data_IF_483943314116
#
_entry.id   IF_483943314116
#
_cell.length_a   1.000
_cell.length_b   1.000
_cell.length_c   1.000
_cell.angle_alpha   90.00
_cell.angle_beta   90.00
_cell.angle_gamma   90.00
#
_symmetry.space_group_name_H-M   'P 1'
#
loop_
_entity.id
_entity.type
_entity.pdbx_description
1 polymer ?
#
# COMPACT_ATOMS: atom_id res chain seq x y z
N UNK A 1 39.61 39.79 21.38
CA UNK A 1 40.76 39.49 20.66
C UNK A 1 40.81 38.09 20.59
N UNK A 2 40.46 38.04 18.59
CA UNK A 2 41.68 38.04 17.97
C UNK A 2 42.09 36.83 17.81
N UNK A 3 42.01 35.95 16.52
CA UNK A 3 42.32 35.79 15.43
C UNK A 3 42.20 34.71 15.06
N UNK A 4 41.89 34.17 13.85
CA UNK A 4 41.78 34.44 12.23
C UNK A 4 42.96 33.63 11.78
N UNK A 5 42.29 32.75 10.40
CA UNK A 5 42.97 32.94 9.25
C UNK A 5 43.71 30.99 8.82
N UNK A 6 43.43 31.00 7.86
CA UNK A 6 43.03 30.61 6.15
C UNK A 6 42.70 29.26 5.87
N UNK A 7 42.28 29.58 4.70
CA UNK A 7 42.62 30.23 3.37
C UNK A 7 43.33 28.77 2.57
N UNK A 8 42.80 28.49 1.82
CA UNK A 8 42.82 28.06 -0.21
C UNK A 8 41.66 26.47 -0.62
N UNK A 9 41.09 27.07 -1.83
CA UNK A 9 41.04 27.49 -2.69
C UNK A 9 41.78 26.17 -3.90
N UNK A 10 41.38 25.48 -4.92
CA UNK A 10 42.23 25.51 -6.03
C UNK A 10 40.98 25.25 -6.85
N UNK A 11 41.48 26.01 -8.60
CA UNK A 11 40.22 25.51 -9.22
C UNK A 11 40.89 25.19 -10.66
N UNK A 12 39.99 25.39 -11.55
CA UNK A 12 40.89 24.98 -12.84
C UNK A 12 40.59 23.56 -13.21
N UNK A 13 40.14 23.12 -14.63
CA UNK A 13 39.59 23.53 -15.90
C UNK A 13 39.69 22.04 -16.67
N UNK A 14 38.94 22.21 -18.08
CA UNK A 14 38.97 21.83 -19.22
C UNK A 14 38.75 20.22 -19.65
N UNK A 15 38.60 19.39 -21.33
CA UNK A 15 38.53 19.93 -21.97
C UNK A 15 37.53 19.36 -23.12
N UNK A 16 36.44 19.53 -23.21
CA UNK A 16 36.82 19.20 -25.25
C UNK A 16 36.61 17.96 -26.12
N UNK A 17 36.15 17.53 -26.80
CA UNK A 17 34.98 17.79 -27.70
C UNK A 17 34.73 16.58 -28.96
N UNK A 18 33.85 17.49 -29.84
CA UNK A 18 33.62 16.56 -30.84
C UNK A 18 33.44 15.01 -31.66
N UNK A 19 32.38 14.48 -32.48
CA UNK A 19 32.01 14.92 -33.46
C UNK A 19 30.87 14.12 -33.99
N UNK A 20 30.05 14.93 -34.55
CA UNK A 20 29.71 14.95 -35.66
C UNK A 20 29.83 13.93 -36.87
N UNK A 21 28.62 12.85 -37.28
CA UNK A 21 28.01 12.80 -38.74
C UNK A 21 25.95 11.98 -39.08
N UNK A 22 26.19 13.52 -39.71
CA UNK A 22 24.50 13.23 -40.47
C UNK A 22 25.26 12.48 -42.23
N UNK A 23 24.26 11.65 -42.49
CA UNK A 23 23.39 12.03 -43.55
C UNK A 23 22.73 11.00 -43.90
N UNK A 24 21.93 10.58 -45.42
CA UNK A 24 21.16 10.15 -45.60
C UNK A 24 20.79 9.63 -47.06
N UNK A 25 19.75 8.69 -47.92
CA UNK A 25 19.70 8.29 -48.85
C UNK A 25 19.42 6.86 -49.35
N UNK A 26 18.72 6.20 -49.76
CA UNK A 26 18.03 6.62 -51.24
C UNK A 26 16.61 5.75 -50.99
N UNK A 27 15.70 6.49 -52.06
CA UNK A 27 14.39 5.43 -52.39
C UNK A 27 14.71 4.81 -53.79
N UNK A 28 13.63 4.05 -53.77
CA UNK A 28 13.05 3.26 -55.12
C UNK A 28 11.58 3.11 -55.36
N UNK A 29 11.15 3.49 -56.09
CA UNK A 29 9.42 2.75 -56.64
C UNK A 29 9.43 1.93 -57.38
N UNK A 30 7.75 1.41 -57.66
CA UNK A 30 6.82 0.51 -58.23
C UNK A 30 7.04 -0.76 -58.68
N UNK A 31 6.19 -1.24 -59.38
CA UNK A 31 4.91 -1.42 -60.20
C UNK A 31 4.41 -2.22 -60.10
N UNK A 32 2.75 -2.27 -60.58
CA UNK A 32 1.94 -3.14 -60.13
C UNK A 32 1.78 -4.33 -61.12
N UNK A 33 1.11 -5.45 -61.13
CA UNK A 33 0.69 -6.14 -62.11
C UNK A 33 -0.70 -7.23 -62.11
N UNK A 34 -1.69 -6.81 -62.35
CA UNK A 34 -3.15 -7.27 -62.56
C UNK A 34 -3.54 -8.61 -63.40
N UNK A 35 -4.20 -9.64 -63.40
CA UNK A 35 -4.65 -10.28 -64.10
C UNK A 35 -5.27 -11.64 -63.25
N UNK A 36 -6.83 -11.07 -63.44
CA UNK A 36 -7.90 -11.88 -64.41
C UNK A 36 -7.82 -13.26 -64.00
N UNK A 37 -8.72 -14.35 -64.10
CA UNK A 37 -10.23 -14.38 -64.00
C UNK A 37 -11.03 -15.48 -63.89
N UNK A 38 -12.13 -15.72 -63.12
CA UNK A 38 -13.38 -16.61 -63.56
C UNK A 38 -13.00 -18.05 -63.58
N UNK A 39 -13.45 -19.26 -63.06
CA UNK A 39 -14.70 -19.90 -62.99
C UNK A 39 -15.01 -21.31 -61.91
N UNK A 40 -16.00 -20.61 -61.15
CA UNK A 40 -17.04 -21.40 -61.03
C UNK A 40 -17.28 -22.94 -60.99
N UNK A 41 -18.00 -23.19 -59.55
CA UNK A 41 -18.85 -24.32 -59.59
C UNK A 41 -19.68 -23.76 -58.01
N UNK A 42 -20.72 -24.15 -58.09
CA UNK A 42 -22.35 -23.61 -56.84
C UNK A 42 -22.06 -24.46 -56.11
N UNK A 43 -23.37 -24.71 -54.74
CA UNK A 43 -23.94 -25.26 -53.57
C UNK A 43 -23.02 -25.33 -52.48
N UNK A 44 -23.07 -24.84 -51.59
CA UNK A 44 -23.83 -25.44 -50.16
C UNK A 44 -24.37 -24.10 -49.42
N UNK A 45 -25.59 -24.09 -49.01
CA UNK A 45 -26.04 -23.66 -47.68
C UNK A 45 -25.09 -23.43 -46.54
N UNK A 46 -24.29 -22.79 -45.94
CA UNK A 46 -23.75 -22.90 -44.18
C UNK A 46 -24.05 -21.40 -43.77
N UNK A 47 -24.99 -22.00 -42.63
CA UNK A 47 -25.11 -21.42 -41.89
C UNK A 47 -24.16 -20.40 -41.40
N UNK A 48 -25.14 -18.67 -41.47
CA UNK A 48 -24.05 -18.15 -40.48
C UNK A 48 -23.41 -18.39 -39.37
N UNK A 49 -22.03 -18.81 -39.31
CA UNK A 49 -21.53 -19.06 -37.70
C UNK A 49 -21.72 -17.86 -36.75
N UNK A 50 -22.34 -18.03 -35.86
CA UNK A 50 -22.68 -17.23 -34.50
C UNK A 50 -21.55 -16.62 -33.95
N UNK A 51 -20.75 -15.32 -34.20
CA UNK A 51 -20.49 -14.72 -33.53
C UNK A 51 -19.63 -15.45 -32.05
N UNK A 52 -18.63 -15.65 -32.66
CA UNK A 52 -18.02 -16.28 -31.19
C UNK A 52 -18.19 -15.75 -29.78
N UNK A 53 -18.36 -16.35 -28.61
CA UNK A 53 -18.44 -15.28 -27.30
C UNK A 53 -16.96 -14.71 -27.28
N UNK A 54 -17.01 -13.87 -27.73
CA UNK A 54 -15.25 -13.28 -26.80
C UNK A 54 -15.35 -13.74 -25.46
N UNK A 55 -14.07 -13.93 -25.81
CA UNK A 55 -13.76 -14.87 -23.96
C UNK A 55 -13.94 -13.44 -22.95
N UNK A 56 -15.04 -13.52 -22.17
CA UNK A 56 -14.98 -12.94 -21.01
C UNK A 56 -13.43 -12.59 -20.48
N UNK A 57 -13.20 -11.68 -20.28
CA UNK A 57 -11.97 -11.21 -19.32
C UNK A 57 -12.54 -11.48 -18.09
N UNK A 58 -12.28 -12.60 -17.44
CA UNK A 58 -12.76 -12.30 -16.30
C UNK A 58 -12.09 -11.44 -15.32
N UNK A 59 -13.39 -10.11 -14.72
CA UNK A 59 -12.91 -9.48 -13.96
C UNK A 59 -12.45 -9.37 -12.99
N UNK A 60 -12.26 -10.37 -12.21
CA UNK A 60 -11.70 -10.91 -11.14
C UNK A 60 -10.33 -11.29 -10.87
N UNK A 61 -9.65 -11.27 -11.89
CA UNK A 61 -8.49 -11.81 -12.17
C UNK A 61 -7.53 -10.06 -11.91
N UNK A 62 -7.94 -8.84 -11.83
CA UNK A 62 -7.20 -7.41 -11.72
C UNK A 62 -7.84 -6.90 -10.79
N UNK A 63 -7.90 -6.94 -9.60
CA UNK A 63 -8.42 -7.09 -8.39
C UNK A 63 -6.89 -6.81 -7.63
N UNK A 64 -6.45 -5.71 -7.87
CA UNK A 64 -5.54 -5.02 -6.84
C UNK A 64 -6.62 -4.38 -5.81
N UNK A 65 -6.17 -5.49 -4.43
CA UNK A 65 -7.04 -4.52 -3.34
C UNK A 65 -8.73 -5.10 -3.46
N UNK A 66 -8.61 -5.99 -3.43
CA UNK A 66 -10.22 -6.50 -2.68
C UNK A 66 -10.02 -6.71 -1.25
N UNK A 67 -10.73 -6.13 -0.32
CA UNK A 67 -11.35 -6.61 0.61
C UNK A 67 -12.75 -5.79 0.71
N UNK A 68 -13.81 -6.61 1.54
CA UNK A 68 -14.90 -6.23 1.26
C UNK A 68 -15.45 -4.88 1.79
N UNK A 69 -15.18 -4.05 1.19
CA UNK A 69 -16.31 -2.59 1.23
C UNK A 69 -17.11 -2.65 -0.47
N UNK A 70 -17.88 -3.77 -0.92
CA UNK A 70 -19.10 -3.67 -1.63
C UNK A 70 -20.17 -2.99 -1.22
N UNK A 71 -19.92 -1.66 -0.76
CA UNK A 71 -21.23 -1.13 -0.82
C UNK A 71 -21.28 -0.47 -2.37
N UNK A 72 -22.36 -0.52 -2.86
CA UNK A 72 -22.90 0.08 -4.37
C UNK A 72 -22.51 1.23 -4.49
N UNK A 73 -21.98 2.46 -5.08
CA UNK A 73 -21.76 3.58 -4.91
C UNK A 73 -22.91 4.59 -5.16
N UNK A 74 -23.26 4.96 -4.05
CA UNK A 74 -24.45 5.94 -4.39
C UNK A 74 -23.81 6.74 -4.58
N UNK A 75 -24.10 7.35 -6.34
CA UNK A 75 -23.48 8.14 -6.68
C UNK A 75 -23.72 9.72 -6.18
N UNK A 76 -22.15 10.07 -5.55
CA UNK A 76 -22.04 11.06 -4.70
C UNK A 76 -21.50 12.24 -5.54
N UNK A 77 -23.02 13.27 -5.87
CA UNK A 77 -22.42 14.46 -6.39
C UNK A 77 -20.84 15.06 -7.34
N UNK A 78 -20.02 14.95 -5.53
CA UNK A 78 -18.41 15.24 -5.88
C UNK A 78 -17.84 14.37 -6.65
N UNK A 79 -17.81 13.19 -6.41
CA UNK A 79 -17.22 11.93 -7.29
C UNK A 79 -17.83 12.44 -8.96
N UNK A 80 -18.67 12.86 -9.18
CA UNK A 80 -19.17 13.08 -10.45
C UNK A 80 -19.11 14.12 -11.04
N UNK A 81 -18.36 15.45 -10.51
CA UNK A 81 -17.62 16.49 -10.64
C UNK A 81 -16.72 16.02 -11.04
N UNK A 82 -15.70 15.45 -9.99
CA UNK A 82 -14.47 15.20 -9.80
C UNK A 82 -13.90 14.54 -11.11
N UNK A 83 -14.79 13.38 -11.69
CA UNK A 83 -14.76 13.05 -12.75
C UNK A 83 -14.46 13.81 -14.32
N UNK A 84 -15.79 14.77 -14.06
CA UNK A 84 -16.03 15.61 -15.10
C UNK A 84 -14.90 16.76 -15.63
N UNK A 85 -14.32 17.08 -13.98
CA UNK A 85 -13.17 17.82 -14.29
C UNK A 85 -12.10 17.06 -14.88
N UNK A 86 -11.62 16.15 -14.52
CA UNK A 86 -10.43 15.18 -14.33
C UNK A 86 -11.00 14.64 -16.44
N UNK A 87 -11.99 14.18 -16.47
CA UNK A 87 -12.18 13.90 -18.00
C UNK A 87 -11.96 15.09 -19.06
N UNK A 88 -12.27 16.17 -18.46
CA UNK A 88 -11.67 17.67 -19.45
C UNK A 88 -10.09 17.85 -19.48
N UNK A 89 -9.76 17.61 -18.40
CA UNK A 89 -7.97 18.23 -18.43
C UNK A 89 -7.18 17.06 -18.57
N UNK A 90 -7.48 15.25 -18.60
CA UNK A 90 -6.56 14.81 -19.01
C UNK A 90 -7.44 13.49 -19.95
N UNK A 91 -7.56 13.47 -21.27
CA UNK A 91 -8.07 12.98 -22.55
C UNK A 91 -7.39 10.81 -21.82
N UNK A 92 -6.40 10.66 -21.37
CA UNK A 92 -6.34 9.38 -20.68
C UNK A 92 -6.91 9.28 -19.44
N UNK A 93 -7.55 9.81 -18.45
CA UNK A 93 -8.20 9.61 -17.49
C UNK A 93 -9.17 8.20 -17.65
N UNK A 94 -8.85 7.69 -16.73
CA UNK A 94 -9.71 6.33 -16.52
C UNK A 94 -9.50 4.87 -17.34
N UNK A 95 -8.40 4.67 -17.96
CA UNK A 95 -8.50 4.23 -19.04
C UNK A 95 -7.61 2.37 -18.14
N UNK A 96 -7.61 2.38 -16.99
CA UNK A 96 -6.83 0.57 -16.37
C UNK A 96 -7.70 1.03 -15.00
N UNK A 97 -7.44 2.35 -14.44
CA UNK A 97 -8.19 1.82 -12.78
C UNK A 97 -8.23 3.47 -12.14
N UNK A 98 -9.11 3.62 -11.74
CA UNK A 98 -8.95 4.82 -10.86
C UNK A 98 -9.65 4.94 -9.40
N UNK A 99 -9.08 5.07 -8.77
CA UNK A 99 -9.33 5.12 -7.12
C UNK A 99 -9.59 6.82 -6.67
N UNK A 100 -10.61 6.61 -5.67
CA UNK A 100 -11.31 8.07 -5.35
C UNK A 100 -10.98 7.85 -3.51
N UNK A 101 -10.29 9.35 -3.26
CA UNK A 101 -10.44 9.66 -1.57
C UNK A 101 -10.87 11.25 -1.65
N UNK A 102 -11.80 10.99 -0.83
CA UNK A 102 -12.78 11.94 -0.21
C UNK A 102 -12.30 12.87 0.86
N UNK A 103 -12.24 14.01 1.47
CA UNK A 103 -12.05 14.74 2.73
C UNK A 103 -11.69 16.22 2.87
N UNK A 104 -11.42 16.45 3.51
CA UNK A 104 -11.27 17.79 3.94
C UNK A 104 -9.56 17.90 4.18
N UNK A 105 -9.25 17.75 2.86
CA UNK A 105 -7.64 17.98 2.51
C UNK A 105 -6.75 18.87 3.38
N UNK A 106 -7.25 20.01 2.66
CA UNK A 106 -6.73 21.50 3.45
C UNK A 106 -7.04 22.13 4.78
N UNK A 107 -8.42 21.54 5.01
CA UNK A 107 -8.54 22.28 6.32
C UNK A 107 -9.42 23.43 6.20
N UNK A 108 -10.54 23.72 4.98
CA UNK A 108 -11.48 24.67 4.78
C UNK A 108 -12.61 24.52 5.41
N UNK A 109 -13.14 23.23 6.09
CA UNK A 109 -13.94 22.77 5.96
C UNK A 109 -14.83 22.17 5.03
N UNK A 110 -14.66 21.90 4.01
CA UNK A 110 -14.90 21.21 2.54
C UNK A 110 -14.53 20.12 2.32
N UNK A 111 -14.93 18.99 1.70
CA UNK A 111 -14.26 17.71 1.36
C UNK A 111 -13.79 18.29 -0.30
N UNK A 112 -12.83 17.56 -0.04
CA UNK A 112 -11.70 17.76 -1.41
C UNK A 112 -11.61 16.16 -2.46
N UNK A 113 -10.97 16.32 -2.76
CA UNK A 113 -11.03 14.67 -3.97
C UNK A 113 -10.02 14.56 -4.03
N UNK A 114 -8.96 13.16 -3.86
CA UNK A 114 -7.78 12.76 -4.56
C UNK A 114 -8.20 11.90 -5.06
N UNK A 115 -7.31 11.44 -6.51
CA UNK A 115 -7.51 10.82 -7.09
C UNK A 115 -6.09 9.98 -7.43
N UNK A 116 -6.23 8.54 -7.38
CA UNK A 116 -5.37 7.68 -7.83
C UNK A 116 -5.53 7.07 -9.26
N UNK A 117 -5.19 7.15 -10.56
CA UNK A 117 -5.75 6.29 -11.80
C UNK A 117 -4.38 5.83 -12.50
N UNK A 118 -4.47 4.79 -13.43
CA UNK A 118 -3.75 3.96 -13.61
C UNK A 118 -3.04 4.61 -15.21
N UNK A 119 -1.80 4.77 -15.70
CA UNK A 119 -1.49 4.33 -17.10
C UNK A 119 -1.15 3.79 -17.39
N UNK A 120 -1.54 3.46 -18.80
CA UNK A 120 -1.11 2.09 -19.85
C UNK A 120 -1.09 2.92 -21.28
N UNK A 121 -0.87 1.59 -21.63
CA UNK A 121 -0.70 1.99 -23.75
C UNK A 121 -2.45 0.99 -23.70
N UNK A 122 -2.55 1.84 -24.72
CA UNK A 122 -3.77 0.74 -25.21
C UNK A 122 -3.87 -0.75 -26.16
N UNK A 123 -4.35 -1.62 -25.06
CA UNK A 123 -4.51 -3.04 -25.07
C UNK A 123 -3.10 -3.70 -23.95
N UNK A 124 -2.46 -2.66 -22.68
CA UNK A 124 -1.55 -3.22 -21.90
C UNK A 124 -2.81 -3.72 -20.75
N UNK A 125 -2.52 -4.91 -20.10
CA UNK A 125 -3.88 -5.70 -19.43
C UNK A 125 -3.27 -5.03 -17.98
N UNK A 126 -2.46 -4.71 -17.95
CA UNK A 126 -2.05 -3.85 -16.48
C UNK A 126 -0.87 -1.88 -16.60
N UNK A 127 -1.72 -1.41 -15.46
CA UNK A 127 -0.86 -0.31 -15.67
C UNK A 127 0.63 -0.33 -15.52
N UNK A 128 1.95 0.56 -16.38
CA UNK A 128 3.21 0.74 -16.29
C UNK A 128 3.39 1.51 -15.10
N UNK A 129 2.46 2.93 -14.24
CA UNK A 129 2.59 3.94 -13.74
C UNK A 129 0.93 4.09 -12.74
N UNK A 130 1.59 4.91 -12.50
CA UNK A 130 0.22 5.73 -11.78
C UNK A 130 -0.05 6.87 -11.26
N UNK A 131 -0.82 7.73 -11.73
CA UNK A 131 -1.02 9.11 -11.24
C UNK A 131 -1.76 9.45 -10.17
N UNK A 132 -1.37 10.93 -9.55
CA UNK A 132 -2.16 11.33 -8.36
C UNK A 132 -2.25 12.59 -8.58
N UNK A 133 -3.68 13.06 -8.83
CA UNK A 133 -4.25 14.51 -8.86
C UNK A 133 -5.15 14.66 -7.44
N UNK A 134 -5.44 16.15 -7.23
CA UNK A 134 -5.72 16.64 -6.32
C UNK A 134 -6.98 17.56 -6.78
N UNK A 135 -8.13 17.19 -6.26
CA UNK A 135 -9.24 18.79 -6.53
C UNK A 135 -9.05 18.81 -5.12
N UNK A 136 -9.43 20.55 -5.31
CA UNK A 136 -10.12 21.00 -3.99
C UNK A 136 -11.05 21.91 -4.37
N UNK A 137 -11.59 21.90 -3.48
CA UNK A 137 -13.17 22.50 -3.24
C UNK A 137 -12.87 24.08 -2.97
N UNK A 138 -13.51 24.87 -4.06
CA UNK A 138 -13.12 26.15 -4.05
C UNK A 138 -14.45 27.03 -4.35
N UNK A 139 -15.12 27.67 -4.23
CA UNK A 139 -16.35 28.63 -4.59
C UNK A 139 -17.35 28.09 -5.11
N UNK A 140 -17.71 26.62 -4.34
CA UNK A 140 -18.93 26.15 -4.93
C UNK A 140 -18.46 25.05 -6.65
N UNK A 141 -17.05 24.95 -6.68
CA UNK A 141 -16.32 23.66 -7.66
C UNK A 141 -15.33 23.39 -7.24
N UNK A 142 -15.27 22.14 -7.96
CA UNK A 142 -13.91 21.22 -7.79
C UNK A 142 -12.52 22.18 -8.79
N UNK A 143 -11.30 22.01 -7.78
CA UNK A 143 -10.24 22.84 -8.84
C UNK A 143 -9.45 21.83 -8.59
N UNK A 144 -9.08 21.18 -9.93
CA UNK A 144 -7.71 20.62 -10.43
C UNK A 144 -6.58 21.29 -10.19
N UNK A 145 -5.74 20.86 -9.32
CA UNK A 145 -4.57 21.14 -8.48
C UNK A 145 -3.30 20.78 -9.44
N UNK A 146 -2.11 21.38 -9.35
CA UNK A 146 -1.17 20.89 -10.39
C UNK A 146 -0.87 19.40 -9.82
N UNK A 147 -0.19 18.41 -10.92
CA UNK A 147 0.25 17.24 -10.76
C UNK A 147 0.97 16.81 -9.41
N UNK A 148 0.70 15.81 -8.68
CA UNK A 148 1.41 15.67 -7.64
C UNK A 148 1.84 14.31 -7.38
N UNK A 149 1.97 13.66 -8.57
CA UNK A 149 2.52 12.08 -8.93
C UNK A 149 4.13 12.10 -8.29
N UNK A 150 4.66 13.11 -8.52
CA UNK A 150 5.92 13.47 -7.84
C UNK A 150 6.38 13.61 -6.71
N UNK A 151 5.41 13.43 -5.81
CA UNK A 151 5.73 13.73 -4.32
C UNK A 151 5.68 12.44 -3.63
N UNK A 152 5.18 11.68 -4.28
CA UNK A 152 5.55 9.61 -3.99
C UNK A 152 7.11 9.17 -4.43
N UNK A 153 8.03 8.69 -3.74
CA UNK A 153 9.00 8.12 -4.15
C UNK A 153 8.72 6.80 -5.06
N UNK A 154 7.63 5.94 -4.39
CA UNK A 154 8.07 4.64 -5.12
C UNK A 154 6.29 4.58 -5.62
N UNK A 155 5.55 3.48 -6.51
CA UNK A 155 4.52 3.45 -6.94
C UNK A 155 2.96 3.87 -6.21
N UNK A 156 2.25 5.05 -6.39
CA UNK A 156 1.23 5.53 -5.39
C UNK A 156 0.35 4.67 -5.23
N UNK A 157 -0.19 4.25 -3.58
CA UNK A 157 -1.52 3.93 -3.40
C UNK A 157 -2.45 4.80 -2.67
N UNK A 158 -3.61 5.64 -2.84
CA UNK A 158 -4.24 6.40 -2.06
C UNK A 158 -5.15 6.12 -1.20
N UNK A 159 -5.35 5.90 0.47
CA UNK A 159 -5.99 5.15 1.04
C UNK A 159 -7.42 5.94 1.99
N UNK A 160 -6.87 6.95 2.32
CA UNK A 160 -7.58 8.27 3.23
C UNK A 160 -7.20 9.47 3.19
N UNK A 161 -8.47 10.24 2.99
CA UNK A 161 -8.18 11.85 3.60
C UNK A 161 -9.01 11.45 5.48
N UNK A 162 -7.87 11.93 6.26
CA UNK A 162 -8.30 11.53 7.68
C UNK A 162 -7.55 13.05 8.31
N UNK A 163 -8.00 13.73 9.22
CA UNK A 163 -7.61 14.83 9.67
C UNK A 163 -6.72 15.87 9.15
N UNK A 164 -6.90 16.29 7.78
CA UNK A 164 -6.06 17.40 6.86
C UNK A 164 -5.31 16.82 6.51
N UNK A 165 -5.21 15.31 6.79
CA UNK A 165 -3.47 14.46 6.29
C UNK A 165 -4.25 12.72 5.68
N UNK A 166 -3.63 13.22 3.89
CA UNK A 166 -3.86 12.30 2.94
C UNK A 166 -2.92 11.05 3.11
N UNK A 167 -3.36 9.72 3.60
CA UNK A 167 -2.65 8.78 3.82
C UNK A 167 -2.44 8.36 2.69
N UNK A 168 -1.07 7.41 2.05
CA UNK A 168 -0.95 6.45 1.18
C UNK A 168 -0.05 5.84 1.23
N UNK A 169 0.18 3.95 0.33
CA UNK A 169 1.29 3.75 0.41
C UNK A 169 2.38 3.71 -0.91
N UNK A 170 3.36 3.28 -0.68
CA UNK A 170 4.50 3.46 -1.46
C UNK A 170 4.23 2.00 -1.79
N UNK A 171 3.92 1.19 -3.32
CA UNK A 171 3.99 -0.18 -3.54
C UNK A 171 5.36 -0.30 -4.31
N UNK A 172 6.17 -1.16 -4.11
CA UNK A 172 7.17 -1.64 -5.09
C UNK A 172 7.19 -1.58 -6.27
N UNK A 173 6.11 -1.54 -7.11
CA UNK A 173 5.81 -1.52 -8.84
C UNK A 173 4.33 -1.19 -8.80
N UNK A 174 3.80 -1.00 -10.03
CA UNK A 174 2.44 -0.49 -10.52
C UNK A 174 2.14 -1.73 -11.21
N UNK A 175 3.20 -2.60 -11.72
CA UNK A 175 2.49 -3.12 -12.72
C UNK A 175 2.28 -4.59 -11.99
N UNK A 176 2.78 -4.77 -10.33
CA UNK A 176 3.11 -6.17 -10.42
C UNK A 176 1.41 -6.70 -9.78
N UNK A 177 0.87 -7.91 -10.02
CA UNK A 177 -0.48 -7.86 -9.40
C UNK A 177 -0.86 -7.76 -7.81
N UNK A 178 0.23 -8.17 -7.16
CA UNK A 178 0.52 -8.28 -5.70
C UNK A 178 1.40 -7.38 -5.25
N UNK A 179 1.33 -5.92 -5.46
CA UNK A 179 2.73 -5.29 -5.10
C UNK A 179 2.78 -5.03 -3.65
N UNK A 180 4.16 -5.34 -3.01
CA UNK A 180 4.16 -5.25 -1.64
C UNK A 180 4.31 -3.43 -1.14
N UNK A 181 4.09 -3.24 -0.20
CA UNK A 181 3.71 -2.23 0.67
C UNK A 181 5.62 -2.10 1.46
N UNK A 182 6.47 -0.80 0.41
CA UNK A 182 7.33 -0.61 0.84
C UNK A 182 7.29 0.27 2.25
N UNK A 183 6.88 1.48 1.72
CA UNK A 183 6.25 2.73 2.42
C UNK A 183 4.95 3.29 2.76
N UNK A 184 4.84 3.53 4.30
CA UNK A 184 3.52 4.04 4.30
C UNK A 184 3.45 5.70 4.69
N UNK A 185 2.59 6.34 4.14
CA UNK A 185 3.05 7.78 3.41
C UNK A 185 2.09 8.67 4.54
N UNK A 186 2.44 10.15 5.00
CA UNK A 186 1.32 10.88 5.34
C UNK A 186 1.77 12.28 4.72
N UNK A 187 0.81 12.63 3.97
CA UNK A 187 0.90 13.93 3.38
C UNK A 187 -0.11 15.20 4.45
N UNK A 188 0.46 16.45 4.46
CA UNK A 188 -0.43 16.94 4.55
C UNK A 188 -0.88 18.63 3.27
N UNK A 189 -1.76 19.23 3.00
CA UNK A 189 -1.60 19.90 2.13
C UNK A 189 -1.20 21.14 2.59
N UNK A 190 0.07 21.78 1.88
CA UNK A 190 1.10 22.98 2.55
C UNK A 190 1.22 24.02 1.04
N UNK A 191 1.41 24.84 1.23
CA UNK A 191 2.12 25.32 0.16
C UNK A 191 1.60 25.36 -1.56
N UNK A 192 0.28 25.33 -1.40
CA UNK A 192 -0.35 24.64 -2.62
C UNK A 192 0.29 22.91 -3.44
N UNK A 193 0.97 22.43 -2.48
CA UNK A 193 1.25 21.01 -2.92
C UNK A 193 0.95 20.11 -1.49
N UNK A 194 1.29 18.67 -1.91
CA UNK A 194 1.25 17.85 -1.04
C UNK A 194 2.81 17.55 -0.60
N UNK A 195 2.77 17.58 1.13
CA UNK A 195 3.98 17.66 1.76
C UNK A 195 4.29 16.65 2.66
N UNK A 196 4.73 15.84 2.24
CA UNK A 196 5.11 14.62 3.13
C UNK A 196 5.16 14.71 4.73
N UNK A 197 5.01 14.45 5.41
CA UNK A 197 4.64 15.25 6.81
C UNK A 197 5.45 13.61 7.68
N UNK A 198 5.20 12.15 7.04
CA UNK A 198 5.61 11.47 7.76
C UNK A 198 5.69 10.35 6.75
N UNK A 199 6.99 9.47 7.06
CA UNK A 199 6.58 7.97 6.55
C UNK A 199 7.62 6.66 7.32
N UNK A 200 6.48 5.80 7.29
CA UNK A 200 7.16 4.82 8.05
C UNK A 200 7.29 3.31 7.09
N UNK A 201 8.33 2.54 7.36
CA UNK A 201 8.88 1.60 6.64
C UNK A 201 7.67 0.06 7.50
N UNK A 202 7.61 -0.98 7.19
CA UNK A 202 7.13 -2.19 7.75
C UNK A 202 7.01 -1.87 9.19
N UNK A 203 8.18 -2.30 9.57
CA UNK A 203 8.60 -2.25 11.00
C UNK A 203 8.20 -1.22 11.86
N UNK A 204 8.29 -0.11 11.57
CA UNK A 204 8.16 1.00 12.17
C UNK A 204 6.42 0.90 11.99
N UNK A 205 5.62 0.89 10.96
CA UNK A 205 4.10 0.74 10.65
C UNK A 205 4.04 -0.09 11.93
N UNK A 206 4.41 -1.24 12.31
CA UNK A 206 3.63 -2.32 13.32
C UNK A 206 4.18 -1.78 14.65
N UNK A 207 5.09 -0.86 14.96
CA UNK A 207 5.35 -0.38 16.31
C UNK A 207 4.41 1.15 16.59
N UNK A 208 4.14 1.64 15.26
CA UNK A 208 2.81 2.68 15.72
C UNK A 208 2.03 1.93 16.09
N UNK A 209 1.40 0.72 15.21
CA UNK A 209 0.20 0.22 15.82
C UNK A 209 0.04 -0.26 16.62
N UNK A 210 1.10 -1.31 17.70
CA UNK A 210 0.61 -1.50 18.45
C UNK A 210 0.72 -0.61 19.88
N UNK A 211 1.38 0.34 19.55
CA UNK A 211 2.17 1.65 20.55
C UNK A 211 -0.10 2.76 20.41
N UNK A 212 -0.31 2.67 19.53
CA UNK A 212 -1.86 3.07 19.20
C UNK A 212 -2.92 2.34 20.08
N UNK A 213 -2.84 0.94 19.97
CA UNK A 213 -3.53 -0.14 20.77
C UNK A 213 -2.82 -0.34 22.26
N UNK A 214 -1.99 0.15 22.39
CA UNK A 214 -1.54 0.67 23.72
C UNK A 214 -2.04 1.36 24.11
N UNK A 215 -2.29 2.74 23.99
CA UNK A 215 -2.72 4.33 24.25
C UNK A 215 -4.28 4.05 24.61
N UNK A 216 -4.56 3.09 23.23
CA UNK A 216 -6.10 3.24 23.49
C UNK A 216 -7.00 2.25 24.55
N UNK A 217 -6.41 1.19 25.45
CA UNK A 217 -6.15 0.54 26.14
C UNK A 217 -5.67 1.89 27.66
N UNK A 218 -4.74 2.46 27.57
CA UNK A 218 -4.57 3.39 29.00
C UNK A 218 -5.72 4.09 28.46
N UNK A 219 -6.11 4.84 27.49
CA UNK A 219 -7.53 5.47 28.12
C UNK A 219 -8.59 4.82 28.31
N UNK A 220 -8.52 3.54 28.53
CA UNK A 220 -9.96 2.97 28.21
C UNK A 220 -10.96 2.82 27.95
N UNK A 221 -10.60 3.03 26.15
CA UNK A 221 -11.43 3.42 25.15
C UNK A 221 -11.17 1.78 24.52
N UNK A 222 -11.79 0.72 25.11
CA UNK A 222 -12.11 -0.60 24.40
C UNK A 222 -12.55 -0.34 22.79
N UNK A 223 -13.50 0.40 23.01
CA UNK A 223 -14.92 0.98 22.20
C UNK A 223 -13.83 0.99 20.62
N UNK A 224 -13.30 1.71 20.87
CA UNK A 224 -12.10 1.97 19.81
C UNK A 224 -10.90 1.18 19.20
N UNK A 225 -11.10 0.24 20.26
CA UNK A 225 -9.69 -0.59 20.06
C UNK A 225 -10.55 -1.81 18.59
N UNK A 226 -11.66 -2.43 19.02
CA UNK A 226 -12.37 -3.12 18.01
C UNK A 226 -12.17 -2.30 16.27
N UNK A 227 -12.57 -0.92 16.01
CA UNK A 227 -12.03 -0.39 14.58
C UNK A 227 -10.43 -0.70 14.33
N UNK A 228 -10.00 -1.34 15.74
CA UNK A 228 -8.01 -1.89 14.93
C UNK A 228 -7.68 -3.18 15.19
N UNK A 229 -9.11 -4.17 16.10
CA UNK A 229 -9.00 -5.40 15.73
C UNK A 229 -9.35 -6.25 15.06
N UNK A 230 -8.46 -6.31 13.96
CA UNK A 230 -9.16 -7.07 12.95
C UNK A 230 -9.07 -8.61 12.64
N UNK A 231 -10.02 -9.20 12.81
CA UNK A 231 -9.75 -10.90 12.49
C UNK A 231 -8.08 -11.04 11.51
N UNK A 232 -7.66 -11.67 11.45
CA UNK A 232 -6.88 -11.89 9.97
C UNK A 232 -7.25 -13.01 8.77
N UNK A 233 -6.84 -12.63 7.81
CA UNK A 233 -7.13 -13.31 6.78
C UNK A 233 -6.97 -15.02 7.26
N UNK A 234 -7.86 -16.19 7.32
CA UNK A 234 -7.48 -17.15 7.25
C UNK A 234 -7.48 -18.12 5.91
N UNK A 235 -6.85 -19.27 5.83
CA UNK A 235 -6.82 -20.13 4.47
C UNK A 235 -7.61 -20.78 4.32
N UNK A 236 -8.39 -20.70 3.83
CA UNK A 236 -9.89 -22.20 3.44
C UNK A 236 -11.02 -21.46 4.48
N UNK A 237 -11.44 -22.41 4.86
CA UNK A 237 -12.74 -22.57 6.32
C UNK A 237 -12.82 -22.58 7.03
N UNK A 238 -11.05 -22.13 8.14
CA UNK A 238 -10.20 -22.05 9.49
C UNK A 238 -10.88 -20.07 10.03
N UNK A 239 -11.34 -20.84 10.88
CA UNK A 239 -12.38 -19.40 11.81
C UNK A 239 -10.94 -18.64 12.17
N UNK A 240 -11.17 -17.44 12.02
CA UNK A 240 -10.42 -16.50 12.23
C UNK A 240 -10.19 -16.15 13.93
N UNK A 241 -9.12 -15.95 14.95
CA UNK A 241 -9.11 -15.98 16.20
C UNK A 241 -10.56 -14.84 16.64
N UNK A 242 -11.17 -15.08 17.51
CA UNK A 242 -12.16 -13.71 18.26
C UNK A 242 -11.12 -12.85 18.19
N UNK A 243 -11.34 -11.50 17.91
CA UNK A 243 -10.21 -10.23 18.69
C UNK A 243 -10.65 -9.87 20.45
N UNK A 244 -12.13 -9.72 20.54
CA UNK A 244 -12.51 -9.92 21.63
C UNK A 244 -12.19 -10.36 22.86
N UNK A 245 -11.82 -11.51 22.95
CA UNK A 245 -11.46 -11.89 23.72
C UNK A 245 -9.73 -11.95 24.57
N UNK A 246 -8.93 -11.29 23.48
CA UNK A 246 -7.56 -10.97 23.38
C UNK A 246 -7.66 -9.83 24.53
N UNK A 247 -8.72 -9.26 24.86
CA UNK A 247 -7.90 -7.87 25.92
C UNK A 247 -9.63 -8.30 26.98
N UNK A 248 -10.49 -9.19 26.71
CA UNK A 248 -11.45 -9.41 27.39
C UNK A 248 -10.75 -9.33 29.44
N UNK A 249 -9.73 -9.98 29.05
CA UNK A 249 -9.25 -10.11 30.72
C UNK A 249 -8.44 -9.14 30.78
N UNK A 250 -8.43 -8.82 32.19
CA UNK A 250 -7.52 -7.97 33.12
C UNK A 250 -6.36 -7.87 32.73
N UNK A 251 -6.00 -9.28 33.07
CA UNK A 251 -4.44 -9.35 32.78
C UNK A 251 -3.72 -9.48 31.64
N UNK A 252 -4.47 -9.86 30.31
CA UNK A 252 -3.69 -9.83 29.03
C UNK A 252 -3.80 -8.35 28.88
N UNK A 253 -4.41 -7.50 29.24
CA UNK A 253 -4.54 -6.33 28.91
C UNK A 253 -3.66 -5.34 29.55
N UNK A 254 -3.30 -5.55 30.86
CA UNK A 254 -1.82 -5.41 31.21
C UNK A 254 -0.59 -5.74 30.80
N UNK A 255 -0.69 -6.77 30.74
CA UNK A 255 0.44 -7.89 30.00
C UNK A 255 0.67 -7.37 29.00
N UNK A 256 -0.09 -6.79 27.50
CA UNK A 256 -0.15 -6.29 26.49
C UNK A 256 0.54 -5.04 26.73
N UNK A 257 -0.02 -4.03 27.46
CA UNK A 257 0.11 -2.32 27.55
C UNK A 257 1.62 -2.20 28.08
N UNK A 258 2.35 -3.10 29.10
CA UNK A 258 3.56 -3.01 30.06
C UNK A 258 4.49 -3.77 28.67
N UNK A 259 4.21 -4.87 28.08
CA UNK A 259 4.64 -5.07 27.21
C UNK A 259 5.37 -4.27 26.15
N UNK A 260 4.03 -3.75 25.47
CA UNK A 260 4.74 -2.75 24.25
C UNK A 260 5.22 -1.70 24.78
N UNK A 261 4.95 -1.18 26.18
CA UNK A 261 5.61 0.39 26.63
C UNK A 261 7.08 -0.16 27.00
N UNK A 262 7.32 -1.41 27.30
CA UNK A 262 8.80 -2.00 27.66
C UNK A 262 9.72 -1.79 25.97
N UNK A 263 8.87 -2.61 25.25
CA UNK A 263 9.60 -3.13 23.89
C UNK A 263 9.75 -1.76 23.00
N UNK A 264 8.45 -0.73 23.15
CA UNK A 264 8.33 0.46 22.16
C UNK A 264 10.08 1.77 22.17
N UNK A 265 10.10 1.73 23.24
CA UNK A 265 11.89 2.36 23.13
C UNK A 265 13.43 1.57 23.30
N UNK A 266 13.11 0.77 23.27
CA UNK A 266 14.43 -0.52 21.99
C UNK A 266 14.99 -0.68 20.64
N UNK A 267 15.58 -0.45 20.68
CA UNK A 267 16.35 -0.53 19.19
C UNK A 267 15.66 -1.97 18.40
N UNK A 268 15.43 -1.99 17.43
CA UNK A 268 15.18 -3.38 16.63
C UNK A 268 16.46 -4.17 16.61
N UNK A 269 16.95 -5.20 16.97
CA UNK A 269 18.03 -5.73 16.41
C UNK A 269 17.90 -6.47 15.11
N UNK A 270 18.83 -6.82 14.04
CA UNK A 270 18.63 -7.92 12.95
C UNK A 270 19.11 -9.11 13.34
N UNK A 271 18.43 -10.06 13.40
CA UNK A 271 18.98 -11.72 13.60
C UNK A 271 18.74 -12.45 12.59
N UNK A 272 19.89 -12.80 11.99
CA UNK A 272 19.91 -13.66 10.35
C UNK A 272 19.46 -14.96 10.75
N UNK A 273 18.55 -15.02 10.29
CA UNK A 273 17.96 -16.96 10.40
C UNK A 273 17.86 -17.48 8.64
N UNK A 274 18.27 -18.42 8.93
CA UNK A 274 18.15 -19.43 7.68
C UNK A 274 16.49 -19.46 7.17
N UNK A 275 16.31 -18.49 6.35
CA UNK A 275 14.87 -18.34 6.04
C UNK A 275 14.77 -16.59 5.74
N UNK A 276 15.62 -15.73 6.30
CA UNK A 276 15.01 -14.17 5.99
C UNK A 276 16.00 -13.37 7.58
N UNK A 277 15.23 -12.23 7.08
CA UNK A 277 15.92 -10.78 8.12
C UNK A 277 14.71 -11.18 9.33
N UNK A 278 15.19 -11.21 10.33
CA UNK A 278 14.03 -11.16 11.94
C UNK A 278 14.85 -9.68 12.39
N UNK A 279 14.06 -9.15 13.01
CA UNK A 279 14.13 -7.78 13.73
C UNK A 279 13.04 -8.11 14.90
N UNK A 280 14.23 -8.17 15.96
CA UNK A 280 14.30 -8.28 17.46
C UNK A 280 14.44 -7.26 18.29
N UNK A 281 13.34 -7.26 19.09
CA UNK A 281 13.64 -6.31 20.68
C UNK A 281 13.42 -7.21 21.51
N UNK A 282 14.02 -6.76 23.08
CA UNK A 282 13.70 -7.94 24.20
C UNK A 282 13.66 -7.25 25.45
N UNK A 283 13.18 -7.75 26.59
CA UNK A 283 13.41 -6.70 27.51
C UNK A 283 12.67 -7.69 28.48
N UNK A 284 13.61 -7.57 30.14
CA UNK A 284 13.16 -8.56 31.31
C UNK A 284 11.73 -7.69 31.83
N UNK A 285 11.01 -8.86 32.32
CA UNK A 285 9.89 -8.98 32.92
C UNK A 285 10.11 -8.77 34.05
N UNK A 286 9.15 -8.04 35.11
CA UNK A 286 9.27 -7.79 36.39
C UNK A 286 8.93 -9.46 37.52
N UNK A 287 8.88 -10.72 36.88
CA UNK A 287 8.71 -11.82 37.11
C UNK A 287 10.04 -12.79 36.46
N UNK A 288 10.89 -13.00 35.94
CA UNK A 288 11.74 -13.66 35.76
C UNK A 288 11.15 -13.80 34.00
N UNK A 289 10.36 -13.82 33.18
CA UNK A 289 9.99 -14.05 32.26
C UNK A 289 10.56 -12.99 31.30
N UNK A 290 10.49 -12.83 30.24
CA UNK A 290 11.18 -11.85 28.64
C UNK A 290 9.99 -11.78 28.42
N UNK A 291 9.83 -10.41 27.97
CA UNK A 291 8.85 -9.47 26.70
C UNK A 291 9.65 -9.61 25.80
N UNK A 292 9.07 -10.00 24.42
CA UNK A 292 9.97 -9.93 23.17
C UNK A 292 8.85 -9.55 22.06
N UNK A 293 9.68 -8.91 20.98
CA UNK A 293 8.74 -7.91 19.86
C UNK A 293 9.84 -8.52 19.32
N UNK A 294 8.98 -9.73 17.88
CA UNK A 294 10.41 -9.81 16.70
C UNK A 294 9.13 -9.96 15.72
N UNK A 295 9.73 -9.36 14.60
CA UNK A 295 8.93 -8.78 13.38
C UNK A 295 9.48 -9.36 12.24
N UNK A 296 9.37 -9.94 10.78
CA UNK A 296 9.28 -10.84 10.16
C UNK A 296 8.74 -9.96 8.63
N UNK A 297 10.02 -9.33 8.33
CA UNK A 297 9.44 -8.75 7.24
C UNK A 297 9.06 -9.75 5.88
N UNK A 298 8.04 -9.33 4.99
CA UNK A 298 7.64 -10.72 4.43
C UNK A 298 8.82 -10.62 3.25
N UNK A 299 8.66 -11.93 2.82
CA UNK A 299 10.19 -12.41 1.68
C UNK A 299 9.20 -12.23 0.27
N UNK A 300 10.29 -11.49 -0.96
CA UNK A 300 9.66 -11.23 -1.88
C UNK A 300 8.47 -12.46 -2.21
N UNK A 301 7.31 -11.74 -3.26
CA UNK A 301 6.37 -12.07 -3.61
C UNK A 301 5.66 -13.39 -2.75
N UNK A 302 5.15 -13.02 -1.43
CA UNK A 302 4.37 -13.67 -0.54
C UNK A 302 3.36 -12.86 -0.07
N UNK A 303 1.81 -13.38 -1.04
CA UNK A 303 0.83 -13.14 -1.14
C UNK A 303 0.31 -14.61 0.10
N UNK A 304 -0.97 -13.78 0.48
CA UNK A 304 -1.70 -15.27 1.43
C UNK A 304 -3.36 -15.55 0.61
N UNK A 305 -3.57 -16.33 0.27
CA UNK A 305 -5.05 -16.48 -0.22
C UNK A 305 -5.85 -16.63 0.86
N UNK A 306 -7.10 -15.98 1.02
CA UNK A 306 -7.80 -16.24 2.15
C UNK A 306 -9.14 -16.09 1.56
N UNK A 307 -10.08 -17.63 1.38
CA UNK A 307 -11.61 -17.60 0.68
C UNK A 307 -11.28 -17.00 -0.80
N UNK A 308 -12.17 -15.77 -1.41
CA UNK A 308 -11.61 -15.84 -2.72
C UNK A 308 -10.89 -14.11 -2.86
N UNK A 309 -10.22 -13.85 -2.21
CA UNK A 309 -9.15 -12.58 -2.13
C UNK A 309 -7.79 -13.24 -1.60
N UNK A 310 -6.98 -12.08 -2.48
CA UNK A 310 -5.54 -12.54 -2.21
C UNK A 310 -4.70 -11.37 -1.04
N UNK A 311 -4.38 -11.45 -0.54
CA UNK A 311 -3.90 -10.25 0.88
C UNK A 311 -2.07 -10.55 0.12
N UNK A 312 -1.70 -8.98 0.20
CA UNK A 312 -0.29 -9.04 0.67
C UNK A 312 -0.08 -8.70 2.04
N UNK A 313 0.55 -9.76 2.54
CA UNK A 313 1.43 -9.55 3.76
C UNK A 313 2.52 -8.92 4.21
N UNK A 314 2.63 -7.83 4.54
CA UNK A 314 4.29 -6.79 4.29
C UNK A 314 4.95 -7.57 5.19
N UNK A 315 4.44 -8.01 6.30
CA UNK A 315 5.20 -8.32 7.43
C UNK A 315 4.17 -9.09 8.57
N UNK A 316 5.02 -9.72 9.27
CA UNK A 316 4.33 -10.68 10.62
C UNK A 316 5.14 -10.57 11.92
N UNK A 317 4.22 -9.87 12.45
CA UNK A 317 5.00 -9.72 13.84
C UNK A 317 4.59 -10.50 15.38
N UNK A 318 5.35 -10.43 16.09
CA UNK A 318 5.03 -11.40 17.46
C UNK A 318 5.34 -10.98 18.57
N UNK A 319 4.65 -10.82 19.55
CA UNK A 319 4.70 -9.91 20.48
C UNK A 319 4.16 -11.06 21.95
N UNK A 320 5.16 -11.67 22.73
CA UNK A 320 5.27 -11.82 23.72
C UNK A 320 5.54 -11.28 24.95
N UNK A 321 4.84 -11.98 26.17
CA UNK A 321 4.91 -11.34 27.32
C UNK A 321 4.96 -12.52 28.31
N UNK A 322 5.65 -12.34 29.51
CA UNK A 322 5.14 -13.50 30.60
C UNK A 322 4.32 -12.62 31.37
N UNK A 323 3.54 -14.12 31.93
CA UNK A 323 2.60 -13.98 33.02
C UNK A 323 2.75 -14.51 34.38
N UNK A 324 1.94 -14.75 35.37
CA UNK A 324 2.23 -15.43 36.34
C UNK A 324 2.19 -16.62 36.31
N UNK A 325 3.00 -17.18 37.01
CA UNK A 325 2.70 -18.99 37.35
C UNK A 325 3.44 -19.19 35.88
N UNK A 326 4.65 -19.07 35.67
CA UNK A 326 4.94 -20.01 34.43
C UNK A 326 4.74 -19.87 32.97
N UNK A 327 3.76 -19.25 32.75
CA UNK A 327 2.79 -19.52 32.00
C UNK A 327 3.11 -17.76 30.74
N UNK A 328 3.39 -17.86 29.76
CA UNK A 328 4.00 -16.29 29.09
C UNK A 328 2.29 -16.39 28.01
N UNK A 329 2.55 -15.41 27.08
CA UNK A 329 1.53 -15.00 26.05
C UNK A 329 1.95 -14.77 25.00
N UNK A 330 1.41 -15.55 23.90
CA UNK A 330 1.87 -14.78 22.27
C UNK A 330 0.92 -14.16 21.85
N UNK A 331 0.99 -13.34 21.06
CA UNK A 331 0.40 -12.91 19.46
C UNK A 331 1.45 -13.03 19.02
N UNK A 332 -0.04 -13.67 17.45
CA UNK A 332 0.93 -12.92 16.09
C UNK A 332 0.44 -12.21 15.51
N UNK A 333 0.85 -11.25 14.96
CA UNK A 333 0.26 -9.98 13.77
C UNK A 333 0.52 -10.12 12.35
N UNK A 334 -0.44 -10.00 11.42
CA UNK A 334 -0.03 -10.13 9.98
C UNK A 334 -0.39 -8.60 9.62
N UNK A 335 1.04 -7.66 9.38
CA UNK A 335 0.83 -5.90 8.68
C UNK A 335 0.16 -6.43 7.05
N UNK A 336 -0.97 -5.90 7.07
CA UNK A 336 -1.64 -5.84 5.98
C UNK A 336 -2.11 -4.45 5.55
N UNK A 337 -1.96 -4.01 4.24
CA UNK A 337 -2.32 -3.01 3.91
C UNK A 337 -2.15 -1.71 4.96
N UNK A 338 -1.03 -1.68 5.89
CA UNK A 338 -0.99 -0.83 6.79
C UNK A 338 -1.55 -0.94 8.36
N UNK A 339 -2.65 -2.15 8.06
CA UNK A 339 -3.21 -2.31 9.55
C UNK A 339 -2.72 -3.64 9.91
N UNK A 340 -2.78 -3.45 11.56
CA UNK A 340 -2.77 -4.90 12.01
C UNK A 340 -3.99 -5.78 12.35
N UNK A 341 -3.77 -7.28 11.60
CA UNK A 341 -4.61 -8.07 11.84
C UNK A 341 -4.34 -9.44 12.47
N UNK A 342 -4.97 -9.77 13.64
CA UNK A 342 -4.71 -10.66 14.76
C UNK A 342 -4.64 -11.99 13.59
N UNK A 343 -3.36 -12.57 13.84
CA UNK A 343 -3.55 -13.83 13.57
C UNK A 343 -3.97 -15.22 14.47
N UNK A 344 -2.70 -15.00 15.63
CA UNK A 344 -3.40 -16.07 16.83
C UNK A 344 -2.84 -14.65 18.38
N UNK A 345 -3.71 -15.80 19.15
CA UNK A 345 -3.66 -15.34 20.32
C UNK A 345 -3.42 -17.08 21.36
N UNK A 346 -1.98 -17.09 21.77
CA UNK A 346 -2.17 -18.02 22.71
C UNK A 346 -1.46 -18.22 23.82
N UNK A 347 -1.38 -18.93 24.91
CA UNK A 347 -0.87 -19.33 25.89
C UNK A 347 0.38 -19.92 25.74
N UNK A 348 1.29 -19.67 26.05
CA UNK A 348 2.94 -20.41 25.95
C UNK A 348 3.18 -21.04 27.81
N UNK A 349 4.35 -21.59 27.69
CA UNK A 349 5.35 -22.21 28.59
C UNK A 349 6.28 -21.03 28.58
N UNK A 350 6.84 -20.34 29.70
CA UNK A 350 7.84 -19.80 29.32
C UNK A 350 9.42 -20.31 29.40
N UNK A 351 9.46 -21.55 30.30
CA UNK A 351 10.00 -22.66 29.95
C UNK A 351 10.99 -23.05 28.94
N UNK A 352 9.67 -22.91 27.89
CA UNK A 352 9.88 -23.47 26.50
C UNK A 352 10.61 -22.47 25.64
N UNK A 353 10.72 -21.43 25.97
CA UNK A 353 11.34 -20.28 24.48
C UNK A 353 12.99 -20.12 24.95
N UNK A 354 13.93 -20.82 26.02
CA UNK A 354 15.27 -20.99 25.81
C UNK A 354 16.19 -22.16 25.19
N UNK A 355 14.93 -23.12 24.27
CA UNK A 355 15.59 -24.04 23.22
C UNK A 355 15.56 -23.66 21.95
#
# INVERSE_FOLDING_TARGET
MSAAKRARRVALRAAAGVALCAAPLALATGCKRTGASTTSQAAEASVAPAPAPSPAVDPALNRGGTTPHDTPPIADPLLAQAEAVMRKADPGFDRFEVNYVVGDLDRDGRDDVVIEYGIGDEGAMRHVAKSVRVLLARAGRLQLQPDQTDRFADCPAVREIRDGGLWADGLEACMLPFPRTLAYYQFEWRDGGLRRVAQEDPAQRIRSRLQAMRDTLLAGKIEALDDRLRPGPMPGDAEAPAPDRLFAEAGHRRGFVDAVGALAQLPLQRVERSGGDLLSAQADGPHGGQRRLQIEPAAEGTATEAGRYTYVVDARAYLDWPETGGVGYRTVWRLIEGDLYLERAEEVDTESSER
#
